data_IF_792342729381
#
_entry.id   IF_792342729381
#
_cell.length_a   1.000
_cell.length_b   1.000
_cell.length_c   1.000
_cell.angle_alpha   90.00
_cell.angle_beta   90.00
_cell.angle_gamma   90.00
#
_symmetry.space_group_name_H-M   'P 1'
#
loop_
_entity.id
_entity.type
_entity.pdbx_description
1 polymer ?
#
# COMPACT_ATOMS: atom_id res chain seq x y z
N UNK A 1 -0.56 0.49 19.13
CA UNK A 1 0.05 -0.82 18.59
C UNK A 1 -0.25 -0.74 17.01
N UNK A 2 0.81 -1.62 16.14
CA UNK A 2 1.31 -1.27 15.16
C UNK A 2 -0.15 -2.21 13.75
N UNK A 3 -0.97 -1.12 13.15
CA UNK A 3 -2.15 -1.48 12.43
C UNK A 3 -1.27 -2.15 10.74
N UNK A 4 -1.57 -2.87 10.44
CA UNK A 4 -1.01 -4.24 9.33
C UNK A 4 -2.44 -4.29 8.04
N UNK A 5 -1.75 -3.68 6.51
CA UNK A 5 -2.66 -3.17 5.41
C UNK A 5 -1.64 -4.17 4.63
N UNK A 6 -2.56 -5.27 4.07
CA UNK A 6 -2.29 -6.15 2.96
C UNK A 6 -2.89 -6.15 1.72
N UNK A 7 -2.53 -5.58 0.59
CA UNK A 7 -3.46 -5.96 -0.69
C UNK A 7 -2.72 -6.34 -1.47
N UNK A 8 -3.34 -6.47 -2.53
CA UNK A 8 -3.10 -6.90 -4.12
C UNK A 8 -3.42 -6.54 -5.20
N UNK A 9 -2.88 -6.10 -6.31
CA UNK A 9 -3.19 -4.95 -6.96
C UNK A 9 -2.53 -5.86 -8.92
N UNK A 10 -3.72 -6.22 -9.64
CA UNK A 10 -3.60 -6.17 -10.83
C UNK A 10 -3.05 -5.15 -12.26
N UNK A 11 -2.85 -4.57 -12.81
CA UNK A 11 -2.25 -4.17 -13.66
C UNK A 11 -2.86 -4.33 -15.14
N UNK A 12 -2.90 -3.61 -16.25
CA UNK A 12 -3.48 -3.49 -17.08
C UNK A 12 -2.52 -4.01 -18.08
N UNK A 13 -0.98 -3.48 -17.76
CA UNK A 13 0.23 -3.10 -18.78
C UNK A 13 1.16 -3.92 -17.83
N UNK A 14 2.30 -4.05 -17.99
CA UNK A 14 3.69 -4.68 -17.11
C UNK A 14 3.67 -3.55 -16.53
N UNK A 15 4.25 -3.97 -15.19
CA UNK A 15 4.73 -2.93 -14.39
C UNK A 15 5.94 -2.35 -14.15
N UNK A 16 6.02 -0.90 -14.34
CA UNK A 16 7.23 0.20 -14.07
C UNK A 16 7.57 0.25 -12.73
N UNK A 17 8.68 -0.43 -12.82
CA UNK A 17 8.62 -0.27 -11.05
C UNK A 17 9.92 0.99 -10.57
N UNK A 18 10.38 1.36 -11.95
CA UNK A 18 10.84 3.16 -11.54
C UNK A 18 9.73 4.09 -11.08
N UNK A 19 8.22 3.88 -12.12
CA UNK A 19 7.47 4.79 -11.89
C UNK A 19 6.94 4.09 -10.60
N UNK A 20 6.71 3.12 -10.19
CA UNK A 20 5.99 2.65 -8.89
C UNK A 20 6.55 3.59 -7.65
N UNK A 21 8.23 3.53 -7.32
CA UNK A 21 9.00 3.69 -6.48
C UNK A 21 8.77 5.36 -6.79
N UNK A 22 8.72 6.24 -7.46
CA UNK A 22 8.21 7.51 -7.34
C UNK A 22 6.65 7.82 -6.99
N UNK A 23 5.98 7.09 -7.68
CA UNK A 23 4.79 7.21 -7.14
C UNK A 23 4.80 7.00 -5.36
N UNK A 24 5.18 5.88 -4.76
CA UNK A 24 5.18 5.42 -3.21
C UNK A 24 5.82 6.39 -2.86
N UNK A 25 7.29 7.13 -3.05
CA UNK A 25 8.07 8.24 -2.83
C UNK A 25 6.91 9.60 -2.14
N UNK A 26 6.29 9.71 -3.59
CA UNK A 26 5.26 10.70 -3.33
C UNK A 26 4.41 10.58 -2.31
N UNK A 27 3.49 9.43 -2.49
CA UNK A 27 2.28 8.92 -1.75
C UNK A 27 3.22 9.38 0.01
N UNK A 28 4.03 8.99 0.37
CA UNK A 28 4.67 8.70 1.34
C UNK A 28 5.61 10.27 2.06
N UNK A 29 5.12 11.39 0.90
CA UNK A 29 5.69 12.58 1.74
C UNK A 29 5.33 12.78 2.73
N UNK A 30 3.84 13.03 3.20
CA UNK A 30 3.25 13.63 3.71
C UNK A 30 2.41 12.29 4.54
N UNK A 31 2.99 11.47 4.82
CA UNK A 31 2.64 10.62 5.43
C UNK A 31 2.47 10.99 7.11
N UNK A 32 1.90 10.23 7.94
CA UNK A 32 2.45 10.01 9.65
C UNK A 32 3.36 9.50 9.47
N UNK A 33 4.74 10.17 10.80
CA UNK A 33 5.31 9.51 10.91
C UNK A 33 5.79 7.36 11.17
N UNK A 34 6.78 6.81 11.25
CA UNK A 34 6.25 5.35 11.33
C UNK A 34 5.16 4.73 10.48
N UNK A 35 5.28 5.19 9.64
CA UNK A 35 4.05 4.27 8.43
C UNK A 35 5.19 4.12 7.79
N UNK A 36 4.73 2.58 7.46
CA UNK A 36 5.53 2.04 6.05
C UNK A 36 5.00 1.13 5.10
N UNK A 37 5.72 1.29 3.84
CA UNK A 37 4.88 0.57 2.75
C UNK A 37 5.64 -0.19 1.87
N UNK A 38 5.42 -1.22 1.60
CA UNK A 38 6.56 -2.06 0.78
C UNK A 38 5.89 -2.76 0.00
N UNK A 39 6.17 -2.17 -1.43
CA UNK A 39 5.39 -3.05 -2.69
C UNK A 39 6.29 -4.28 -3.22
N UNK A 40 5.75 -5.28 -3.49
CA UNK A 40 6.64 -6.45 -3.95
C UNK A 40 6.20 -6.93 -5.54
N UNK A 41 6.62 -7.42 -6.33
CA UNK A 41 6.48 -7.99 -7.71
C UNK A 41 5.62 -9.52 -7.03
N UNK A 42 4.95 -10.31 -7.83
CA UNK A 42 4.15 -11.13 -7.92
C UNK A 42 4.56 -11.72 -9.25
N UNK A 43 4.13 -10.65 -10.00
CA UNK A 43 4.08 -10.81 -11.62
C UNK A 43 4.49 -9.85 -12.32
N UNK A 44 4.66 -10.01 -13.80
CA UNK A 44 5.00 -8.64 -14.23
C UNK A 44 3.67 -7.59 -14.49
N UNK A 45 2.57 -8.18 -14.29
CA UNK A 45 1.04 -7.40 -14.59
C UNK A 45 0.16 -7.25 -12.80
N UNK A 46 1.28 -7.73 -11.85
CA UNK A 46 0.71 -8.07 -10.33
C UNK A 46 1.76 -7.66 -9.39
N UNK A 47 1.07 -6.88 -8.31
CA UNK A 47 1.93 -6.74 -6.93
C UNK A 47 0.93 -6.46 -5.90
N UNK A 48 1.92 -6.93 -5.43
CA UNK A 48 1.42 -6.83 -3.38
C UNK A 48 1.75 -5.22 -2.70
N UNK A 49 1.31 -5.29 -1.57
CA UNK A 49 1.70 -4.01 -0.63
C UNK A 49 1.47 -4.48 0.66
N UNK A 50 2.44 -4.10 1.42
CA UNK A 50 2.23 -4.33 2.78
C UNK A 50 2.60 -3.08 4.03
N UNK A 51 1.57 -2.25 4.31
CA UNK A 51 1.85 -1.38 4.60
C UNK A 51 1.57 -1.18 6.51
N UNK A 52 2.52 -0.73 7.44
CA UNK A 52 1.99 -0.51 8.41
C UNK A 52 1.79 0.76 8.52
N UNK A 53 0.66 0.79 10.28
CA UNK A 53 0.73 2.31 10.57
C UNK A 53 0.97 2.37 12.22
N UNK A 54 0.94 3.30 12.83
CA UNK A 54 1.48 3.11 13.80
C UNK A 54 0.11 2.59 15.40
N UNK A 55 -0.78 3.13 14.84
CA UNK A 55 -2.38 2.45 15.22
C UNK A 55 -3.00 2.39 13.99
N UNK A 56 -4.29 1.74 14.44
CA UNK A 56 -5.70 1.72 13.79
C UNK A 56 -6.61 3.51 13.57
N UNK A 57 -6.03 4.11 14.25
CA UNK A 57 -6.42 5.45 14.22
C UNK A 57 -5.60 6.25 13.22
N UNK A 58 -4.66 6.57 13.08
CA UNK A 58 -3.41 6.61 12.39
C UNK A 58 -3.96 5.84 10.85
N UNK A 59 -4.24 4.82 10.95
CA UNK A 59 -4.91 4.32 9.57
C UNK A 59 -6.26 4.93 9.06
N UNK A 60 -7.16 5.42 10.19
CA UNK A 60 -8.59 5.65 9.55
C UNK A 60 -8.20 7.22 9.31
N UNK A 61 -7.37 7.73 10.02
CA UNK A 61 -7.22 9.21 9.94
C UNK A 61 -6.67 9.42 8.44
N UNK A 62 -6.05 8.55 7.47
CA UNK A 62 -5.64 8.26 6.14
C UNK A 62 -6.62 8.30 5.26
N UNK A 63 -8.07 8.23 5.66
CA UNK A 63 -8.78 7.32 4.75
C UNK A 63 -8.99 7.67 3.50
N UNK A 64 -9.48 8.84 3.52
CA UNK A 64 -9.73 10.20 2.28
C UNK A 64 -8.62 9.97 1.17
N UNK A 65 -6.96 10.59 1.32
CA UNK A 65 -6.53 10.01 1.20
C UNK A 65 -5.54 9.01 0.59
N UNK A 66 -6.33 7.81 0.98
CA UNK A 66 -6.44 6.75 0.16
C UNK A 66 -7.50 5.60 -0.69
N UNK A 67 -8.32 6.42 -0.36
CA UNK A 67 -9.88 6.21 -1.40
C UNK A 67 -9.22 6.73 -2.45
N UNK A 68 -8.64 7.82 -2.58
CA UNK A 68 -8.17 9.29 -3.86
C UNK A 68 -7.34 8.26 -4.35
N UNK A 69 -6.51 7.68 -3.90
CA UNK A 69 -5.09 6.86 -4.48
C UNK A 69 -5.65 5.47 -5.10
N UNK A 70 -6.58 5.44 -4.59
CA UNK A 70 -7.82 3.85 -5.32
C UNK A 70 -8.10 4.15 -6.36
N UNK A 71 -8.62 5.51 -6.19
CA UNK A 71 -9.61 5.79 -7.51
C UNK A 71 -8.47 6.07 -8.31
N UNK A 72 -7.32 7.12 -8.17
CA UNK A 72 -6.80 7.45 -9.27
C UNK A 72 -6.09 6.42 -10.43
N UNK A 73 -5.69 5.05 -9.03
CA UNK A 73 -4.89 3.40 -9.73
C UNK A 73 -6.15 2.81 -10.28
N UNK A 74 -7.31 2.74 -9.73
CA UNK A 74 -8.34 2.32 -10.60
C UNK A 74 -8.48 2.98 -12.12
N UNK A 75 -7.94 4.62 -12.29
CA UNK A 75 -8.31 5.57 -13.46
C UNK A 75 -7.33 4.65 -14.43
N UNK A 76 -6.01 4.21 -14.09
CA UNK A 76 -4.94 4.14 -14.46
C UNK A 76 -4.88 2.57 -14.82
N UNK A 77 -5.78 1.82 -14.66
CA UNK A 77 -5.92 0.04 -14.83
C UNK A 77 -5.39 -0.69 -14.24
N UNK A 78 -5.42 0.04 -12.71
CA UNK A 78 -4.78 -0.90 -11.87
C UNK A 78 -5.95 -1.18 -10.69
N UNK A 79 -6.35 -2.39 -10.90
CA UNK A 79 -7.50 -2.76 -9.64
C UNK A 79 -6.90 -3.38 -8.26
N UNK A 80 -8.01 -3.29 -7.76
CA UNK A 80 -6.99 -3.97 -6.46
C UNK A 80 -8.02 -5.38 -6.02
N UNK A 81 -6.90 -6.01 -5.86
CA UNK A 81 -7.93 -7.50 -6.01
C UNK A 81 -8.33 -7.67 -4.63
N UNK A 82 -7.79 -7.83 -3.29
CA UNK A 82 -7.78 -7.86 -2.07
C UNK A 82 -7.23 -6.81 -1.17
N UNK A 83 -7.98 -6.95 -0.12
CA UNK A 83 -7.25 -6.13 1.08
C UNK A 83 -7.60 -7.21 2.63
N UNK A 84 -6.36 -6.77 3.38
CA UNK A 84 -6.99 -7.58 4.34
C UNK A 84 -6.08 -7.09 5.77
N UNK A 85 -7.19 -6.37 6.99
CA UNK A 85 -6.39 -5.69 7.75
C UNK A 85 -6.26 -6.85 9.19
N UNK A 86 -5.21 -6.38 9.86
CA UNK A 86 -5.60 -6.33 11.30
C UNK A 86 -4.00 -5.75 12.57
N UNK A 87 -4.16 -5.95 13.32
CA UNK A 87 -3.10 -5.77 13.92
C UNK A 87 -1.80 -6.85 14.36
N UNK A 88 -0.73 -6.10 14.10
CA UNK A 88 0.46 -6.88 14.41
C UNK A 88 0.71 -7.41 15.62
N UNK A 89 0.29 -9.06 15.78
CA UNK A 89 0.93 -9.50 16.80
C UNK A 89 1.80 -10.58 17.37
N UNK A 90 2.67 -10.46 16.40
CA UNK A 90 3.74 -11.72 16.48
C UNK A 90 5.10 -11.16 15.26
N UNK A 91 5.79 -10.99 15.86
CA UNK A 91 7.07 -10.67 15.18
C UNK A 91 8.30 -11.41 15.26
N UNK A 92 9.14 -11.83 14.16
CA UNK A 92 10.41 -11.74 14.50
C UNK A 92 11.82 -11.56 13.66
N UNK A 93 12.82 -11.15 14.27
CA UNK A 93 14.26 -11.03 13.15
C UNK A 93 15.18 -12.23 13.74
N UNK A 94 16.05 -12.11 12.52
CA UNK A 94 16.77 -13.20 12.65
C UNK A 94 18.24 -12.00 12.49
#
# INVERSE_FOLDING_TARGET
>A
MTYVVNTAWKHTNPIDWEEMQKSLNEVMMNADPNCSVHWFEIDDKFHGSVATFPSKDVYESMRLRRENHRKEANDRGVKMIYEVVGHLKAEAHS
#
